data_IF_705966312144
#
_entry.id   IF_705966312144
#
_cell.length_a   1.000
_cell.length_b   1.000
_cell.length_c   1.000
_cell.angle_alpha   90.00
_cell.angle_beta   90.00
_cell.angle_gamma   90.00
#
_symmetry.space_group_name_H-M   'P 1'
#
loop_
_entity.id
_entity.type
_entity.pdbx_description
1 polymer ?
#
# COMPACT_ATOMS: atom_id res chain seq x y z
N UNK A 1 8.20 14.47 -37.33
CA UNK A 1 7.99 13.75 -36.72
C UNK A 1 6.58 14.14 -35.67
N UNK A 2 5.40 13.20 -35.11
CA UNK A 2 4.33 13.62 -34.81
C UNK A 2 4.59 14.33 -33.06
N UNK A 3 4.06 15.53 -32.77
CA UNK A 3 3.70 15.87 -31.04
C UNK A 3 2.21 16.17 -30.96
N UNK A 4 2.29 15.59 -29.75
CA UNK A 4 0.69 15.60 -29.64
C UNK A 4 0.19 17.33 -28.83
N UNK A 5 -1.15 16.92 -28.93
CA UNK A 5 -1.63 18.40 -27.75
C UNK A 5 -1.37 17.76 -25.93
N UNK A 6 -1.30 19.36 -25.53
CA UNK A 6 -1.51 19.00 -23.98
C UNK A 6 -2.99 17.74 -23.57
N UNK A 7 -2.40 16.85 -22.82
CA UNK A 7 -2.96 15.50 -22.48
C UNK A 7 -3.22 14.38 -23.60
N UNK A 8 -2.09 14.34 -24.65
CA UNK A 8 -2.26 13.38 -25.45
C UNK A 8 -0.99 13.22 -26.02
N UNK A 9 -0.30 11.80 -26.07
CA UNK A 9 0.95 10.80 -26.23
C UNK A 9 0.68 10.79 -27.77
N UNK A 10 1.55 10.68 -28.53
CA UNK A 10 1.56 10.17 -30.27
C UNK A 10 1.37 8.72 -29.73
N UNK A 11 0.36 8.18 -30.60
CA UNK A 11 0.10 6.68 -30.35
C UNK A 11 0.72 5.84 -31.57
N UNK A 12 0.60 6.15 -32.96
CA UNK A 12 0.57 5.34 -33.96
C UNK A 12 0.33 6.40 -34.98
N UNK A 13 1.78 5.95 -36.17
CA UNK A 13 1.56 6.09 -38.02
C UNK A 13 0.70 5.67 -38.91
N UNK A 14 -0.16 5.34 -39.69
CA UNK A 14 -0.61 4.55 -40.44
C UNK A 14 -0.35 4.95 -41.92
N UNK A 15 -0.62 4.38 -43.19
CA UNK A 15 -0.80 4.12 -44.07
C UNK A 15 -2.36 3.81 -44.83
N UNK A 16 -3.31 3.40 -43.92
CA UNK A 16 -4.61 2.92 -44.33
C UNK A 16 -4.33 1.55 -43.93
N UNK A 17 -3.44 0.74 -43.45
CA UNK A 17 -3.01 -0.53 -43.95
C UNK A 17 -2.05 -1.54 -42.89
N UNK A 18 -0.93 -0.71 -42.40
CA UNK A 18 0.25 -0.79 -41.66
C UNK A 18 0.25 0.01 -40.46
N UNK A 19 0.61 -0.15 -39.43
CA UNK A 19 0.57 0.71 -38.24
C UNK A 19 2.23 1.19 -38.25
N UNK A 20 2.55 2.23 -37.82
CA UNK A 20 3.98 2.44 -37.22
C UNK A 20 3.81 3.28 -36.05
N UNK A 21 4.21 2.41 -34.95
CA UNK A 21 4.73 2.94 -33.18
C UNK A 21 5.93 3.87 -33.38
N UNK A 22 6.40 3.86 -34.17
CA UNK A 22 7.80 4.74 -33.88
C UNK A 22 7.36 6.87 -34.34
N UNK A 23 7.52 7.69 -33.70
CA UNK A 23 7.25 8.81 -33.95
C UNK A 23 8.21 9.62 -35.32
N UNK A 24 8.76 8.69 -35.55
CA UNK A 24 9.95 9.07 -36.73
C UNK A 24 9.02 8.61 -38.04
N UNK A 25 8.03 8.05 -38.09
CA UNK A 25 7.60 6.63 -39.18
C UNK A 25 9.01 5.48 -39.83
N UNK A 26 9.60 5.94 -39.07
CA UNK A 26 10.81 4.60 -39.38
C UNK A 26 10.44 2.96 -40.56
N UNK A 27 9.24 2.53 -40.13
CA UNK A 27 8.36 1.16 -40.38
C UNK A 27 8.34 1.62 -42.09
N UNK A 28 7.39 2.68 -42.01
CA UNK A 28 6.49 3.22 -43.25
C UNK A 28 7.71 4.10 -44.49
N UNK A 29 8.77 4.55 -43.75
CA UNK A 29 9.41 5.28 -44.60
C UNK A 29 10.09 4.40 -45.29
N UNK A 30 10.38 3.21 -44.44
CA UNK A 30 11.37 2.08 -45.23
C UNK A 30 10.43 1.22 -46.26
N UNK A 31 9.18 2.17 -46.26
CA UNK A 31 8.47 0.79 -47.36
C UNK A 31 8.20 1.54 -49.18
N UNK A 32 8.08 1.01 -50.03
CA UNK A 32 7.96 1.31 -51.34
C UNK A 32 6.43 1.37 -51.79
N UNK A 33 6.10 2.61 -52.04
CA UNK A 33 4.73 3.09 -52.44
C UNK A 33 4.66 3.48 -54.02
N UNK A 34 4.11 2.74 -54.77
CA UNK A 34 4.00 3.28 -56.28
C UNK A 34 2.55 4.41 -56.62
N UNK A 35 1.97 4.53 -55.65
CA UNK A 35 0.92 5.53 -55.75
C UNK A 35 1.24 6.46 -54.61
N UNK A 36 0.37 7.82 -54.59
CA UNK A 36 0.38 8.40 -53.62
C UNK A 36 -0.19 7.79 -52.38
N UNK A 37 0.59 8.08 -51.34
CA UNK A 37 0.24 7.54 -49.61
C UNK A 37 -0.12 8.59 -49.25
N UNK A 38 -0.61 8.69 -48.08
CA UNK A 38 -1.27 9.88 -47.15
C UNK A 38 -1.07 8.76 -45.93
N UNK A 39 -0.37 9.33 -45.25
CA UNK A 39 0.03 9.32 -43.30
C UNK A 39 -0.77 9.57 -42.73
N UNK A 40 -1.62 9.47 -41.74
CA UNK A 40 -2.27 9.48 -40.55
C UNK A 40 -1.64 9.61 -39.36
N UNK A 41 -1.50 10.49 -38.08
CA UNK A 41 -1.13 10.13 -36.97
C UNK A 41 -1.70 9.98 -36.33
N UNK A 42 -1.61 9.14 -35.23
CA UNK A 42 -3.27 8.93 -34.31
C UNK A 42 -2.34 9.24 -32.63
N UNK A 43 -3.18 10.45 -31.75
CA UNK A 43 -2.73 10.17 -30.80
C UNK A 43 -3.89 9.60 -29.59
N UNK A 44 -3.68 8.99 -28.61
CA UNK A 44 -4.40 9.22 -27.72
C UNK A 44 -4.14 9.78 -26.36
N UNK A 45 -5.66 9.79 -25.20
CA UNK A 45 -5.21 10.13 -24.10
C UNK A 45 -3.83 9.99 -23.58
N UNK A 46 -3.37 10.86 -22.31
CA UNK A 46 -1.74 10.78 -21.54
C UNK A 46 -2.15 11.84 -20.33
N UNK A 47 -2.89 11.24 -19.30
CA UNK A 47 -2.95 11.71 -17.98
C UNK A 47 -2.51 10.98 -16.72
N UNK A 48 -1.65 9.82 -16.65
CA UNK A 48 -1.40 9.16 -16.21
C UNK A 48 0.47 8.90 -16.92
N UNK A 49 1.02 8.65 -15.35
CA UNK A 49 2.32 8.51 -15.63
C UNK A 49 2.97 7.56 -14.64
N UNK A 50 4.28 7.17 -14.41
CA UNK A 50 5.20 6.09 -14.19
C UNK A 50 5.80 6.67 -12.79
N UNK A 51 5.53 7.65 -12.61
CA UNK A 51 6.38 8.53 -11.47
C UNK A 51 5.40 8.55 -10.07
N UNK A 52 5.72 7.91 -8.97
CA UNK A 52 5.16 7.24 -8.08
C UNK A 52 4.48 8.35 -7.23
N UNK A 53 5.68 9.63 -7.07
CA UNK A 53 5.08 10.43 -6.60
C UNK A 53 4.11 11.59 -6.86
N UNK A 54 4.04 10.94 -8.61
CA UNK A 54 2.71 11.67 -9.20
C UNK A 54 2.17 11.25 -10.11
N UNK A 55 1.16 9.98 -9.98
CA UNK A 55 0.85 9.74 -11.43
C UNK A 55 0.21 9.97 -12.01
N UNK A 56 -0.29 10.95 -11.60
CA UNK A 56 -1.28 11.87 -12.49
C UNK A 56 -0.53 12.80 -13.15
N UNK A 57 0.77 12.81 -13.67
CA UNK A 57 1.73 13.70 -14.78
C UNK A 57 1.89 12.81 -16.05
N UNK A 58 1.39 13.37 -17.37
CA UNK A 58 1.79 12.65 -18.47
C UNK A 58 3.01 12.51 -18.26
N UNK A 59 3.42 11.41 -19.21
CA UNK A 59 4.78 10.64 -19.57
C UNK A 59 5.08 10.91 -20.50
N UNK A 60 4.11 10.79 -21.65
CA UNK A 60 4.28 10.62 -23.62
C UNK A 60 3.89 9.25 -23.50
N UNK A 61 3.48 8.62 -22.62
CA UNK A 61 3.21 7.00 -23.24
C UNK A 61 0.95 7.49 -23.07
N UNK A 62 0.28 6.93 -23.78
CA UNK A 62 -0.94 6.85 -24.26
C UNK A 62 -1.43 5.95 -22.44
N UNK A 63 -2.15 6.13 -21.63
CA UNK A 63 -3.20 5.66 -20.70
C UNK A 63 -3.20 4.27 -20.64
N UNK A 64 -3.75 3.82 -22.29
CA UNK A 64 -3.83 2.84 -22.37
C UNK A 64 -2.92 1.75 -22.97
N UNK A 65 -2.00 1.70 -22.77
CA UNK A 65 -0.25 1.27 -22.28
C UNK A 65 0.48 1.14 -21.35
N UNK A 66 -0.50 1.64 -19.79
CA UNK A 66 -0.27 1.71 -18.63
C UNK A 66 -0.99 0.36 -18.00
N UNK A 67 -0.27 0.09 -16.82
CA UNK A 67 -1.50 -0.69 -15.88
C UNK A 67 -0.98 -0.24 -14.59
N UNK A 68 -2.30 0.13 -14.06
CA UNK A 68 -2.28 0.45 -12.80
C UNK A 68 -2.12 -0.50 -11.48
N UNK A 69 -1.16 -0.03 -10.57
CA UNK A 69 -0.81 -0.46 -9.58
C UNK A 69 -1.05 0.01 -8.33
N UNK A 70 -1.77 -0.45 -7.37
CA UNK A 70 -2.77 0.28 -6.20
C UNK A 70 -2.11 -0.55 -5.14
N UNK A 71 -1.24 -0.10 -4.44
CA UNK A 71 -0.88 -0.25 -2.71
C UNK A 71 -1.98 0.35 -1.52
N UNK A 72 -2.20 -0.60 -0.75
CA UNK A 72 -3.30 -0.16 0.75
C UNK A 72 -2.50 -0.43 1.59
N UNK A 73 -2.70 0.31 3.27
CA UNK A 73 -2.18 -0.57 3.93
C UNK A 73 -3.67 -0.30 4.97
N UNK A 74 -3.77 -0.82 5.77
CA UNK A 74 -4.55 -1.09 6.46
C UNK A 74 -3.94 -1.26 8.08
N UNK A 75 -4.51 -0.33 8.98
CA UNK A 75 -3.55 -0.01 10.31
C UNK A 75 -2.22 0.52 9.96
N UNK A 76 -1.51 1.52 8.90
CA UNK A 76 -0.94 1.66 8.86
C UNK A 76 -0.40 2.76 7.87
N UNK A 77 0.70 2.86 7.22
CA UNK A 77 0.74 3.85 6.05
C UNK A 77 1.79 3.00 5.01
N UNK A 78 1.42 3.15 3.40
CA UNK A 78 2.24 2.47 2.63
C UNK A 78 3.31 4.04 1.99
N UNK A 79 4.40 3.83 1.54
CA UNK A 79 5.49 5.31 1.37
C UNK A 79 5.90 4.35 -0.36
N UNK A 80 5.35 5.43 -1.69
CA UNK A 80 6.15 5.03 -2.50
C UNK A 80 6.68 5.99 -3.40
N UNK A 81 7.76 6.60 -3.86
CA UNK A 81 8.39 7.35 -4.34
C UNK A 81 8.16 8.65 -3.64
N UNK A 82 8.39 8.59 -2.32
CA UNK A 82 8.49 9.74 -1.40
C UNK A 82 6.76 9.84 -1.09
N UNK A 83 5.91 9.90 -1.61
CA UNK A 83 4.68 10.14 -1.01
C UNK A 83 3.90 8.71 0.07
N UNK A 84 3.31 9.16 1.14
CA UNK A 84 3.09 8.52 2.12
C UNK A 84 1.38 8.68 2.39
N UNK A 85 0.43 7.54 2.51
CA UNK A 85 -0.81 6.99 2.67
C UNK A 85 -1.42 5.99 2.99
N UNK A 86 -2.57 6.09 3.14
CA UNK A 86 -3.42 4.82 3.23
C UNK A 86 -3.65 3.78 1.98
N UNK A 87 -3.57 4.93 0.66
CA UNK A 87 -3.45 4.06 -0.64
C UNK A 87 -2.45 5.03 -1.45
N UNK A 88 -2.17 4.36 -2.49
CA UNK A 88 -1.04 4.84 -3.31
C UNK A 88 -0.75 3.77 -4.68
N UNK A 89 -1.03 4.94 -5.50
CA UNK A 89 -0.51 4.36 -6.96
C UNK A 89 0.24 4.59 -7.52
N UNK A 90 0.36 3.71 -8.68
CA UNK A 90 1.13 4.13 -9.86
C UNK A 90 1.15 3.20 -10.72
N UNK A 91 1.90 3.49 -11.98
CA UNK A 91 1.38 3.09 -13.25
C UNK A 91 2.57 2.52 -13.96
N UNK A 92 2.60 1.44 -14.71
CA UNK A 92 4.04 0.28 -15.28
C UNK A 92 3.32 0.56 -16.61
N UNK A 93 4.52 1.20 -17.58
CA UNK A 93 4.27 0.89 -18.92
C UNK A 93 3.97 -0.80 -19.69
N UNK A 94 3.49 -0.60 -20.56
CA UNK A 94 3.33 -2.10 -20.92
C UNK A 94 3.95 -2.38 -22.77
N UNK A 95 4.60 -3.35 -22.56
CA UNK A 95 5.30 -3.58 -23.80
C UNK A 95 5.12 -5.23 -24.39
N UNK A 96 5.15 -5.08 -25.51
CA UNK A 96 5.07 -7.03 -26.60
C UNK A 96 6.44 -7.15 -26.11
N UNK A 97 6.47 -8.47 -27.10
CA UNK A 97 7.42 -9.46 -27.48
C UNK A 97 8.70 -8.55 -27.67
N UNK A 98 8.32 -7.63 -28.96
CA UNK A 98 8.95 -6.29 -29.78
C UNK A 98 9.85 -5.47 -29.09
N UNK A 99 9.20 -5.61 -27.35
CA UNK A 99 9.60 -4.05 -26.84
C UNK A 99 8.68 -2.75 -27.22
N UNK A 100 7.64 -2.97 -27.83
CA UNK A 100 6.77 -1.53 -28.24
C UNK A 100 5.64 -1.48 -27.50
N UNK A 101 5.10 -0.26 -26.98
CA UNK A 101 3.77 -0.38 -26.56
C UNK A 101 2.54 -1.14 -26.64
N UNK A 102 2.05 -2.12 -25.88
CA UNK A 102 0.53 -2.65 -26.27
C UNK A 102 -0.05 -2.89 -24.94
N UNK A 103 -1.30 -2.70 -25.32
CA UNK A 103 -2.25 -2.25 -24.71
C UNK A 103 -2.73 -3.91 -23.55
N UNK A 104 -2.08 -5.04 -23.85
CA UNK A 104 -2.10 -6.25 -23.57
C UNK A 104 -0.21 -7.07 -23.27
N UNK A 105 0.12 -5.72 -23.13
CA UNK A 105 1.57 -6.29 -22.75
C UNK A 105 1.86 -6.71 -21.49
N UNK A 106 2.94 -6.33 -21.47
CA UNK A 106 3.88 -7.11 -19.83
C UNK A 106 4.54 -5.43 -19.53
N UNK A 107 4.90 -5.35 -18.28
CA UNK A 107 5.41 -4.32 -17.79
C UNK A 107 6.23 -4.30 -16.47
N UNK A 108 7.16 -3.93 -16.34
CA UNK A 108 7.99 -4.22 -15.07
C UNK A 108 8.18 -2.97 -13.85
N UNK A 109 8.00 -3.36 -12.93
CA UNK A 109 7.84 -2.58 -11.79
C UNK A 109 9.35 -2.04 -11.83
N UNK A 110 9.45 -0.40 -11.29
CA UNK A 110 11.28 -0.08 -11.67
C UNK A 110 11.00 0.16 -9.79
N UNK A 111 12.62 0.44 -9.21
CA UNK A 111 12.58 0.29 -7.74
C UNK A 111 12.00 1.52 -7.20
N UNK A 112 11.84 2.90 -7.83
CA UNK A 112 10.61 3.90 -7.40
C UNK A 112 9.19 3.46 -7.07
N UNK A 113 8.96 2.31 -8.14
CA UNK A 113 7.41 1.58 -7.76
C UNK A 113 7.28 0.81 -6.75
N UNK A 114 8.08 0.36 -5.77
CA UNK A 114 8.32 -0.65 -4.75
C UNK A 114 7.96 -0.04 -3.54
N UNK A 115 7.12 -0.56 -3.16
CA UNK A 115 6.24 0.35 -1.84
C UNK A 115 7.44 -0.23 -1.01
N UNK A 116 6.98 0.77 0.36
CA UNK A 116 7.32 0.60 2.30
C UNK A 116 6.48 0.61 2.92
N UNK A 117 6.26 -0.19 3.77
CA UNK A 117 5.38 0.20 4.90
C UNK A 117 5.47 0.63 6.36
N UNK A 118 4.62 1.08 7.06
CA UNK A 118 4.98 1.40 8.20
C UNK A 118 3.69 0.68 9.21
N UNK A 119 3.18 0.35 10.13
CA UNK A 119 2.70 0.18 11.40
C UNK A 119 2.02 1.12 11.81
N UNK A 120 0.63 1.46 11.72
CA UNK A 120 0.01 2.40 13.14
C UNK A 120 0.48 1.92 14.77
N UNK A 121 0.58 3.53 15.22
CA UNK A 121 0.83 4.02 16.78
C UNK A 121 0.91 2.29 17.58
N UNK A 122 0.19 1.85 17.79
CA UNK A 122 -0.98 0.61 18.31
C UNK A 122 -1.01 -0.68 17.81
N UNK A 123 -0.06 -0.93 16.86
CA UNK A 123 0.09 -1.88 15.80
C UNK A 123 1.67 -2.47 15.77
N UNK A 124 1.85 -4.06 15.95
CA UNK A 124 3.19 -4.46 15.79
C UNK A 124 3.69 -4.47 14.36
N UNK A 125 4.80 -3.79 14.39
CA UNK A 125 5.56 -3.84 12.87
C UNK A 125 6.28 -4.71 12.45
N UNK A 126 6.17 -5.93 13.52
CA UNK A 126 7.20 -7.24 13.17
C UNK A 126 5.96 -8.12 12.41
N UNK A 127 4.39 -7.85 12.70
CA UNK A 127 3.51 -8.67 12.42
C UNK A 127 2.92 -8.06 11.05
N UNK A 128 3.86 -7.63 9.93
CA UNK A 128 3.68 -6.80 8.70
C UNK A 128 3.61 -7.96 8.03
N UNK A 129 2.32 -7.68 6.80
CA UNK A 129 1.91 -9.31 6.14
C UNK A 129 1.29 -8.63 4.86
N UNK A 130 1.91 -8.66 3.78
CA UNK A 130 1.03 -8.11 1.93
C UNK A 130 0.32 -9.30 1.62
N UNK A 131 -0.86 -9.14 1.09
CA UNK A 131 -1.92 -9.95 0.57
C UNK A 131 -2.60 -8.99 -0.78
N UNK A 132 -1.78 -9.77 -1.54
CA UNK A 132 -0.52 -11.02 -2.19
C UNK A 132 0.22 -10.37 -2.30
N UNK A 133 1.61 -11.11 -1.83
CA UNK A 133 3.02 -10.90 -1.43
C UNK A 133 3.21 -9.70 -2.05
N UNK A 134 3.46 -8.61 -1.10
CA UNK A 134 4.28 -7.37 -2.11
C UNK A 134 5.42 -8.04 -3.23
N UNK A 135 5.27 -7.21 -4.63
CA UNK A 135 6.65 -7.37 -5.62
C UNK A 135 8.03 -6.50 -5.34
N UNK A 136 8.83 -7.21 -5.88
CA UNK A 136 10.08 -6.97 -5.31
C UNK A 136 10.51 -6.47 -7.04
N UNK A 137 11.14 -5.32 -7.16
CA UNK A 137 11.97 -4.44 -8.51
C UNK A 137 12.02 -5.37 -9.35
N UNK A 138 11.35 -5.29 -10.99
CA UNK A 138 11.52 -6.69 -11.89
C UNK A 138 9.93 -7.10 -12.16
N UNK A 139 9.67 -6.98 -10.90
CA UNK A 139 7.87 -7.93 -11.10
C UNK A 139 7.61 -7.73 -12.46
N UNK A 140 6.82 -8.83 -13.14
CA UNK A 140 6.14 -8.51 -14.12
C UNK A 140 4.39 -7.81 -13.93
N UNK A 141 4.14 -6.88 -14.09
CA UNK A 141 2.85 -6.40 -14.18
C UNK A 141 1.89 -6.41 -15.73
N UNK A 142 1.12 -6.76 -15.79
CA UNK A 142 -0.15 -6.94 -16.61
C UNK A 142 -1.16 -5.83 -17.03
N UNK A 143 -1.80 -5.64 -18.13
CA UNK A 143 -2.63 -4.49 -18.23
C UNK A 143 -3.93 -4.51 -17.09
N UNK A 144 -4.18 -5.21 -16.17
CA UNK A 144 -4.93 -5.37 -15.26
C UNK A 144 -4.49 -4.74 -13.82
N UNK A 145 -3.61 -4.12 -13.81
CA UNK A 145 -3.34 -3.46 -12.76
C UNK A 145 -3.27 -4.89 -11.82
N UNK A 146 -2.51 -4.65 -10.08
CA UNK A 146 -2.97 -5.45 -8.55
C UNK A 146 -3.31 -4.77 -7.94
N UNK A 147 -3.87 -5.04 -6.97
CA UNK A 147 -4.00 -4.12 -5.54
C UNK A 147 -3.07 -5.24 -4.41
N UNK A 148 -2.14 -4.45 -4.01
CA UNK A 148 -1.46 -4.90 -2.60
C UNK A 148 -1.68 -4.34 -1.36
N UNK A 149 -2.30 -5.19 -0.58
CA UNK A 149 -2.09 -4.37 0.54
C UNK A 149 -1.32 -5.16 1.89
N UNK A 150 -1.07 -4.51 2.91
CA UNK A 150 -0.58 -4.73 3.60
C UNK A 150 -1.36 -4.49 5.06
N UNK A 151 -1.08 -4.99 5.95
CA UNK A 151 -1.92 -5.10 7.49
C UNK A 151 -1.08 -5.82 8.65
N UNK A 152 -1.28 -5.43 9.69
CA UNK A 152 -0.58 -5.63 10.86
C UNK A 152 -1.68 -6.07 12.52
N UNK A 153 -1.31 -6.69 12.91
CA UNK A 153 -1.70 -7.15 14.07
C UNK A 153 -1.70 -6.21 15.01
N UNK A 154 -2.45 -5.99 16.22
CA UNK A 154 -2.25 -4.68 17.57
C UNK A 154 -1.07 -5.66 18.19
N UNK A 155 -0.42 -4.53 18.72
CA UNK A 155 0.78 -4.99 19.52
C UNK A 155 0.12 -5.67 20.73
N UNK A 156 1.74 -5.97 21.42
CA UNK A 156 0.98 -6.52 22.53
C UNK A 156 1.52 -6.26 23.88
N UNK A 157 1.07 -5.45 24.97
CA UNK A 157 1.76 -4.73 25.99
C UNK A 157 1.47 -5.70 27.51
N UNK A 158 2.23 -4.93 28.71
CA UNK A 158 2.37 -5.18 29.82
C UNK A 158 1.10 -4.46 30.53
N UNK A 159 0.46 -5.34 31.47
CA UNK A 159 -0.57 -4.67 32.67
C UNK A 159 0.20 -5.45 34.02
N UNK A 160 -0.39 -4.77 34.81
CA UNK A 160 -0.42 -4.92 36.44
C UNK A 160 -1.96 -4.66 36.81
N UNK A 161 -2.17 -5.78 37.85
CA UNK A 161 -3.57 -5.70 38.90
C UNK A 161 -2.75 -5.48 40.06
N UNK A 162 -3.27 -4.47 41.29
CA UNK A 162 -3.02 -5.02 42.48
C UNK A 162 -4.15 -4.82 43.28
N UNK A 163 -4.34 -5.52 44.41
CA UNK A 163 -5.01 -5.51 45.07
C UNK A 163 -4.80 -4.96 46.93
N UNK A 164 -5.39 -4.20 47.08
CA UNK A 164 -5.67 -3.27 48.33
C UNK A 164 -6.62 -3.59 49.52
N UNK A 165 -6.29 -4.39 51.10
CA UNK A 165 -6.87 -4.63 51.88
C UNK A 165 -6.75 -3.39 52.76
N UNK A 166 -7.56 -2.17 53.24
CA UNK A 166 -7.60 -1.60 54.29
C UNK A 166 -6.38 -0.98 53.89
N UNK A 167 -5.74 0.21 52.86
CA UNK A 167 -4.76 0.56 51.80
C UNK A 167 -3.61 -0.66 52.13
N UNK A 168 -3.35 -1.78 52.52
CA UNK A 168 -2.60 -2.92 52.61
C UNK A 168 -2.45 -3.50 51.44
N UNK A 169 -1.50 -3.57 50.50
CA UNK A 169 -1.29 -4.43 49.20
C UNK A 169 -1.27 -5.97 49.61
N UNK A 170 -2.03 -6.80 48.99
CA UNK A 170 -1.79 -8.26 49.03
C UNK A 170 -0.86 -8.34 47.40
N UNK A 171 0.76 -8.43 47.74
CA UNK A 171 1.56 -8.55 46.82
C UNK A 171 1.65 -10.31 46.42
N UNK A 172 1.28 -11.18 47.36
CA UNK A 172 1.10 -12.36 46.56
C UNK A 172 -0.17 -12.83 45.82
N UNK A 173 -1.42 -12.13 45.66
CA UNK A 173 -2.09 -11.59 44.62
C UNK A 173 -2.07 -10.56 43.42
N UNK A 174 -0.92 -9.94 43.38
CA UNK A 174 -0.73 -9.02 42.07
C UNK A 174 -0.23 -9.62 41.13
N UNK A 175 -0.85 -9.02 39.90
CA UNK A 175 -1.09 -10.35 38.49
C UNK A 175 0.00 -9.13 37.53
N UNK A 176 0.93 -9.81 37.07
CA UNK A 176 1.96 -9.09 36.25
C UNK A 176 1.32 -10.18 34.68
N UNK A 177 0.69 -9.35 33.69
CA UNK A 177 0.26 -10.28 32.68
C UNK A 177 0.41 -9.28 31.21
N UNK A 178 0.73 -9.61 30.24
CA UNK A 178 0.52 -9.36 28.74
C UNK A 178 -0.82 -9.20 28.33
N UNK A 179 -1.34 -8.52 27.72
CA UNK A 179 -2.06 -8.71 26.75
C UNK A 179 -2.26 -7.86 25.31
N UNK A 180 -3.59 -7.59 24.07
CA UNK A 180 -3.60 -7.19 23.01
C UNK A 180 -3.95 -5.57 23.69
N UNK A 181 -3.49 -4.28 22.71
CA UNK A 181 -3.49 -3.43 23.58
C UNK A 181 -5.66 -3.10 22.59
N UNK A 182 -6.44 -2.19 23.30
CA UNK A 182 -7.48 -2.12 23.41
C UNK A 182 -7.98 -2.99 24.05
N UNK A 183 -8.01 -4.25 24.50
CA UNK A 183 -7.99 -5.06 25.12
C UNK A 183 -8.58 -4.60 26.86
N UNK A 184 -9.63 -4.78 27.63
CA UNK A 184 -9.99 -4.84 28.56
C UNK A 184 -9.25 -5.83 29.31
N UNK A 185 -8.22 -4.77 30.37
CA UNK A 185 -7.62 -5.12 31.50
C UNK A 185 -8.72 -6.22 33.08
N UNK A 186 -8.17 -7.47 33.01
CA UNK A 186 -8.82 -8.96 33.67
C UNK A 186 -8.83 -8.58 34.54
N UNK A 187 -9.22 -8.31 35.67
CA UNK A 187 -9.10 -8.88 37.52
C UNK A 187 -10.18 -9.13 38.36
N UNK A 188 -9.68 -9.66 39.28
CA UNK A 188 -10.60 -10.79 39.84
C UNK A 188 -11.11 -10.21 41.05
N UNK A 189 -12.72 -9.92 40.88
CA UNK A 189 -13.24 -9.66 42.11
C UNK A 189 -13.95 -10.55 43.38
N UNK A 190 -13.53 -11.35 42.90
CA UNK A 190 -13.72 -13.00 43.98
C UNK A 190 -12.27 -12.51 45.08
N UNK A 191 -11.96 -11.61 45.23
CA UNK A 191 -10.53 -11.54 46.09
C UNK A 191 -11.05 -11.05 47.28
N UNK A 192 -11.75 -11.46 48.20
CA UNK A 192 -12.55 -11.17 49.38
C UNK A 192 -11.96 -11.26 50.84
N UNK A 193 -11.07 -12.22 50.85
CA UNK A 193 -10.33 -12.49 52.02
C UNK A 193 -8.75 -12.27 52.11
N UNK A 194 -8.44 -11.66 53.03
CA UNK A 194 -6.98 -11.42 53.26
C UNK A 194 -6.77 -11.27 54.87
N UNK A 195 -5.74 -12.12 55.11
CA UNK A 195 -4.56 -12.33 56.66
C UNK A 195 -6.26 -12.85 57.14
N UNK A 196 -6.57 -13.91 57.15
CA UNK A 196 -7.80 -13.86 57.48
C UNK A 196 -9.23 -13.65 57.88
N UNK A 197 -9.70 -12.45 57.46
CA UNK A 197 -10.24 -11.48 57.50
C UNK A 197 -11.35 -11.44 56.17
N UNK A 198 -12.67 -11.02 55.91
CA UNK A 198 -13.35 -10.81 54.77
C UNK A 198 -13.33 -9.39 54.50
N UNK A 199 -13.33 -9.13 53.70
CA UNK A 199 -13.62 -7.41 52.89
C UNK A 199 -14.89 -7.54 51.51
N UNK A 200 -15.36 -6.23 51.58
CA UNK A 200 -16.53 -6.41 50.07
C UNK A 200 -15.40 -5.34 49.59
N UNK A 201 -15.81 -5.84 48.25
CA UNK A 201 -14.62 -4.78 47.09
C UNK A 201 -15.70 -3.31 47.17
N UNK A 202 -15.01 -2.65 47.30
CA UNK A 202 -15.77 -0.90 47.65
C UNK A 202 -15.32 -0.45 46.43
N UNK A 203 -13.95 -0.22 46.31
CA UNK A 203 -13.67 0.31 44.86
C UNK A 203 -13.03 -0.08 44.09
N UNK A 204 -13.01 0.01 42.18
CA UNK A 204 -11.66 -0.11 41.65
C UNK A 204 -11.18 0.31 40.48
N UNK A 205 -10.06 0.75 41.13
CA UNK A 205 -9.30 2.39 40.50
C UNK A 205 -9.07 1.49 39.18
N UNK A 206 -9.33 2.02 37.97
CA UNK A 206 -8.96 1.73 37.10
C UNK A 206 -10.06 0.86 36.14
N UNK A 207 -11.24 0.66 36.36
CA UNK A 207 -12.10 -0.28 35.93
C UNK A 207 -12.19 0.51 34.37
N UNK A 208 -12.32 -0.49 33.84
CA UNK A 208 -13.33 0.27 32.16
C UNK A 208 -11.57 0.21 31.52
N UNK A 209 -10.43 0.34 31.81
CA UNK A 209 -9.27 0.78 31.42
C UNK A 209 -9.00 -0.48 30.32
N UNK A 210 -8.83 0.25 29.23
CA UNK A 210 -7.56 -0.78 28.09
C UNK A 210 -6.57 -0.81 28.42
N UNK A 211 -5.87 -1.74 27.81
CA UNK A 211 -4.54 -2.00 27.85
C UNK A 211 -3.94 -0.95 26.44
N UNK A 212 -2.86 -0.15 26.88
CA UNK A 212 -1.92 0.59 26.29
C UNK A 212 -0.26 0.51 26.13
N UNK A 213 -0.30 1.12 24.91
CA UNK A 213 1.26 1.01 24.96
C UNK A 213 2.40 1.39 26.09
N UNK A 214 1.64 2.51 26.96
CA UNK A 214 1.83 3.44 28.45
C UNK A 214 1.59 2.70 29.63
N UNK A 215 0.28 1.48 29.25
CA UNK A 215 0.04 0.71 30.87
C UNK A 215 1.30 0.20 31.46
N UNK A 216 2.51 0.17 31.36
CA UNK A 216 3.26 -0.09 32.20
C UNK A 216 3.74 1.11 33.54
N UNK A 217 2.84 2.54 32.98
CA UNK A 217 3.13 3.69 33.81
C UNK A 217 1.64 3.82 34.93
N UNK A 218 1.29 2.44 35.36
CA UNK A 218 -0.34 2.69 35.86
C UNK A 218 -0.36 1.71 36.89
#
# INVERSE_FOLDING_TARGET
NAAGREGYAFDYWTDGTKRDVTSGMETLKSEVYTDNAEFTAYFDVDTKGTDAENPDNPDNVPDKYQAKVTYQAVNGAVTLGGSTGTELVTYVTLFDADGKWAENGTGKLAEAQVPTAAAAADYDPATERWTPAVPAEGAEITADGAVFTVTWELAISGYQVHYYYDGVEDTASAVNATGKIGDAIPYDTGKTTFDGANYVLENVDGAGKLISKDAAAN
#
